data_IF_448326422888
#
_entry.id   IF_448326422888
#
_cell.length_a   1.000
_cell.length_b   1.000
_cell.length_c   1.000
_cell.angle_alpha   90.00
_cell.angle_beta   90.00
_cell.angle_gamma   90.00
#
_symmetry.space_group_name_H-M   'P 1'
#
loop_
_entity.id
_entity.type
_entity.pdbx_description
1 polymer ?
#
# COMPACT_ATOMS: atom_id res chain seq x y z
N UNK A 1 7.84 -8.15 -8.46
CA UNK A 1 7.38 -7.17 -8.24
C UNK A 1 6.92 -6.18 -8.74
N UNK A 2 6.23 -5.40 -7.92
CA UNK A 2 5.29 -4.01 -8.65
C UNK A 2 6.24 -3.20 -9.21
N UNK A 3 5.80 -2.45 -10.08
CA UNK A 3 6.70 -0.82 -10.38
C UNK A 3 7.23 -0.05 -9.11
N UNK A 4 5.88 -0.10 -8.48
CA UNK A 4 6.04 1.01 -6.91
C UNK A 4 7.07 0.15 -5.98
N UNK A 5 6.76 -0.98 -5.90
CA UNK A 5 8.21 -1.76 -4.79
C UNK A 5 9.56 -1.77 -5.43
N UNK A 6 9.51 -1.44 -6.34
CA UNK A 6 11.02 -1.60 -7.37
C UNK A 6 11.54 -0.11 -6.74
N UNK A 7 10.96 1.00 -7.01
CA UNK A 7 11.29 2.48 -6.89
C UNK A 7 11.86 2.34 -5.28
N UNK A 8 11.15 1.61 -4.33
CA UNK A 8 10.71 2.09 -3.38
C UNK A 8 12.22 1.05 -2.54
N UNK A 9 11.92 0.15 -2.81
CA UNK A 9 13.16 -0.94 -2.93
C UNK A 9 14.90 -0.04 -3.24
N UNK A 10 15.01 0.82 -4.66
CA UNK A 10 15.74 1.37 -4.92
C UNK A 10 16.06 2.87 -4.10
N UNK A 11 14.88 3.19 -3.43
CA UNK A 11 15.10 4.26 -3.01
C UNK A 11 16.10 3.68 -1.12
N UNK A 12 15.39 2.64 -0.59
CA UNK A 12 16.02 2.20 0.57
C UNK A 12 17.93 1.81 0.39
N UNK A 13 18.15 1.03 -1.15
CA UNK A 13 19.32 0.86 -1.35
C UNK A 13 20.29 1.86 -1.15
N UNK A 14 19.73 3.28 -1.93
CA UNK A 14 20.44 4.48 -1.69
C UNK A 14 20.83 5.22 -0.66
N UNK A 15 19.73 4.95 0.02
CA UNK A 15 19.58 5.19 1.70
C UNK A 15 20.81 4.62 2.49
N UNK A 16 20.62 2.88 2.00
CA UNK A 16 21.90 2.53 2.60
C UNK A 16 23.11 2.96 1.94
N UNK A 17 23.22 3.23 0.78
CA UNK A 17 24.57 4.01 0.19
C UNK A 17 24.35 5.08 0.97
N UNK A 18 24.17 5.94 2.08
CA UNK A 18 24.68 7.73 2.24
C UNK A 18 23.99 8.27 1.63
N UNK A 19 23.39 8.20 0.43
CA UNK A 19 23.07 9.30 -0.55
C UNK A 19 22.31 10.12 -0.19
N UNK A 20 22.49 11.50 -0.52
CA UNK A 20 21.89 12.58 0.00
C UNK A 20 20.38 12.22 -0.72
N UNK A 21 19.14 12.88 0.52
CA UNK A 21 17.88 12.34 -0.36
C UNK A 21 17.34 13.07 -1.23
N UNK A 22 17.69 14.83 -1.66
CA UNK A 22 17.58 15.57 -2.53
C UNK A 22 18.06 15.13 -3.85
N UNK A 23 19.21 13.89 -3.86
CA UNK A 23 19.90 13.36 -4.84
C UNK A 23 19.38 12.16 -5.52
N UNK A 24 18.56 11.63 -4.27
CA UNK A 24 17.60 10.27 -4.44
C UNK A 24 16.64 10.41 -5.64
N UNK A 25 15.98 11.57 -4.53
CA UNK A 25 14.50 12.61 -5.28
C UNK A 25 14.72 12.09 -6.74
N UNK A 26 15.66 12.95 -6.96
CA UNK A 26 16.03 13.17 -8.67
C UNK A 26 16.44 12.17 -9.61
N UNK A 27 17.17 10.87 -8.97
CA UNK A 27 17.71 10.12 -9.38
C UNK A 27 16.34 8.85 -9.47
N UNK A 28 15.23 8.57 -8.69
CA UNK A 28 14.01 8.04 -8.81
C UNK A 28 13.08 8.47 -9.27
N UNK A 29 13.25 9.70 -9.35
CA UNK A 29 12.35 10.49 -10.00
C UNK A 29 10.99 10.72 -9.02
N UNK A 30 10.61 11.33 -7.83
CA UNK A 30 9.97 11.05 -6.76
C UNK A 30 10.08 12.44 -5.91
N UNK A 31 8.87 12.91 -5.20
CA UNK A 31 9.27 13.78 -4.35
C UNK A 31 10.41 13.49 -2.99
N UNK A 32 11.26 14.28 -2.59
CA UNK A 32 12.03 14.27 -1.16
C UNK A 32 10.82 13.97 -0.29
N UNK A 33 9.69 14.45 0.06
CA UNK A 33 8.74 14.19 1.06
C UNK A 33 8.36 12.75 0.89
N UNK A 34 8.35 12.24 -0.07
CA UNK A 34 7.93 10.77 -0.75
C UNK A 34 9.66 9.97 -0.02
N UNK A 35 10.27 10.39 -0.33
CA UNK A 35 12.04 10.26 0.30
C UNK A 35 11.95 9.92 2.00
N UNK A 36 11.60 10.84 2.29
CA UNK A 36 11.70 11.23 4.02
C UNK A 36 10.54 9.99 4.53
N UNK A 37 9.62 9.72 3.80
CA UNK A 37 8.67 8.78 4.14
C UNK A 37 8.73 7.08 4.13
N UNK A 38 9.86 7.14 3.41
CA UNK A 38 10.19 5.89 3.08
C UNK A 38 11.44 5.82 3.96
N UNK A 39 12.15 6.60 4.36
CA UNK A 39 13.37 6.32 5.39
C UNK A 39 12.50 6.23 6.92
N UNK A 40 11.84 6.52 6.97
CA UNK A 40 10.66 6.28 8.23
C UNK A 40 10.13 5.45 8.31
N UNK A 41 9.58 5.07 7.52
CA UNK A 41 9.24 3.62 7.25
C UNK A 41 10.23 2.40 7.66
N UNK A 42 11.00 2.95 6.94
CA UNK A 42 12.52 2.00 7.30
C UNK A 42 12.78 1.80 8.74
N UNK A 43 12.98 3.06 9.24
CA UNK A 43 13.25 3.19 10.42
C UNK A 43 12.25 2.12 11.49
N UNK A 44 11.49 2.67 11.37
CA UNK A 44 9.84 1.89 12.20
C UNK A 44 10.14 0.45 12.00
N UNK A 45 11.09 -0.55 10.96
CA UNK A 45 10.74 -1.56 10.60
C UNK A 45 9.22 -1.64 9.23
N UNK A 46 9.04 -1.21 8.56
CA UNK A 46 7.89 -0.95 7.99
C UNK A 46 8.53 -1.87 6.64
N UNK A 47 7.84 -2.99 6.05
CA UNK A 47 8.18 -3.46 4.77
C UNK A 47 8.19 -2.51 3.75
N UNK A 48 8.59 -2.67 2.02
CA UNK A 48 8.65 -1.71 1.24
C UNK A 48 6.97 -1.51 0.64
N UNK A 49 6.51 -2.99 1.04
CA UNK A 49 4.87 -3.03 0.46
C UNK A 49 3.91 -1.32 1.49
N UNK A 50 2.92 -1.19 0.17
CA UNK A 50 2.34 -0.24 1.17
C UNK A 50 1.15 -0.76 1.56
N UNK A 51 0.88 -0.14 2.67
CA UNK A 51 -0.51 -0.87 3.26
C UNK A 51 -1.75 -0.33 2.79
N UNK A 52 -2.79 -1.61 2.40
CA UNK A 52 -3.58 -1.40 1.87
C UNK A 52 -4.05 -0.17 1.90
N UNK A 53 -5.28 0.49 1.21
CA UNK A 53 -5.87 1.46 0.93
C UNK A 53 -6.90 1.13 2.74
N UNK A 54 -7.54 2.66 2.86
CA UNK A 54 -8.78 2.13 3.52
C UNK A 54 -9.78 1.42 3.72
N UNK A 55 -9.95 0.78 2.22
CA UNK A 55 -10.92 -0.19 2.02
C UNK A 55 -12.79 0.30 2.56
N UNK A 56 -13.32 1.41 1.93
CA UNK A 56 -14.22 2.00 2.45
C UNK A 56 -15.25 1.25 3.28
N UNK A 57 -14.75 2.13 4.53
CA UNK A 57 -15.65 1.42 5.64
C UNK A 57 -16.66 0.55 6.00
N UNK A 58 -17.55 1.72 5.18
CA UNK A 58 -19.32 1.89 4.98
C UNK A 58 -19.49 0.89 3.90
N UNK A 59 -19.61 -0.76 3.88
CA UNK A 59 -20.16 -1.64 2.92
C UNK A 59 -21.36 -1.60 2.88
N UNK A 60 -21.88 -1.13 1.72
CA UNK A 60 -23.26 -1.40 2.05
C UNK A 60 -23.63 -3.12 1.95
N UNK A 61 -22.83 -3.93 1.05
CA UNK A 61 -22.59 -5.01 0.99
C UNK A 61 -22.19 -6.41 2.50
N UNK A 62 -22.89 -5.72 3.47
CA UNK A 62 -21.72 -6.23 4.80
C UNK A 62 -22.67 -7.83 4.76
N UNK A 63 -21.71 -8.47 6.12
CA UNK A 63 -22.21 -9.71 6.14
C UNK A 63 -23.42 -10.08 6.28
N UNK A 64 -24.20 -9.40 7.21
CA UNK A 64 -25.74 -9.27 7.20
C UNK A 64 -26.63 -9.18 6.07
N UNK A 65 -26.25 -8.30 4.93
CA UNK A 65 -26.53 -8.66 3.29
C UNK A 65 -26.74 -9.87 2.88
N UNK A 66 -25.40 -10.30 2.78
CA UNK A 66 -24.78 -11.49 2.48
C UNK A 66 -25.18 -12.81 2.95
N UNK A 67 -25.54 -12.88 3.98
CA UNK A 67 -25.95 -13.91 4.64
C UNK A 67 -27.40 -14.04 4.59
N UNK A 68 -28.50 -12.36 4.20
CA UNK A 68 -30.01 -12.97 3.92
C UNK A 68 -30.08 -13.01 1.79
N UNK A 69 -29.41 -12.71 1.47
CA UNK A 69 -29.05 -13.19 -0.01
C UNK A 69 -28.93 -14.53 -0.40
N UNK A 70 -28.05 -14.75 0.62
CA UNK A 70 -28.03 -16.59 0.35
C UNK A 70 -28.92 -17.57 0.97
N UNK A 71 -29.75 -16.95 2.41
CA UNK A 71 -31.04 -17.65 2.18
C UNK A 71 -32.50 -17.12 1.05
N UNK A 72 -32.27 -16.01 0.88
CA UNK A 72 -33.25 -15.67 -0.44
C UNK A 72 -33.19 -16.77 -1.73
N UNK A 73 -31.42 -17.06 -1.70
CA UNK A 73 -31.03 -18.21 -3.59
C UNK A 73 -31.43 -19.29 -2.81
N UNK A 74 -31.30 -19.79 -2.01
CA UNK A 74 -31.06 -21.33 -0.97
C UNK A 74 -33.06 -21.48 -1.41
N UNK A 75 -34.00 -20.53 -1.02
CA UNK A 75 -35.68 -20.82 -0.80
C UNK A 75 -36.17 -19.93 -2.36
N UNK A 76 -35.94 -19.63 -3.10
CA UNK A 76 -36.35 -19.47 -4.61
C UNK A 76 -35.91 -20.85 -5.42
N UNK A 77 -36.89 -21.66 -5.40
CA UNK A 77 -36.68 -23.01 -6.58
C UNK A 77 -36.79 -22.59 -7.87
N UNK A 78 -35.45 -22.16 -8.79
CA UNK A 78 -35.94 -21.87 -10.19
C UNK A 78 -36.39 -23.17 -10.27
#
# INVERSE_FOLDING_TARGET
>A
MSKQEAKRNRVRDLLDAQVPQKDIAKIVGISERTVRRIQHARQSGLGTKRSPGSGGHNKKRDKTFLNVLKKRIKEDPL
#
